data_IF_458014213611
#
_entry.id   IF_458014213611
#
_cell.length_a   1.000
_cell.length_b   1.000
_cell.length_c   1.000
_cell.angle_alpha   90.00
_cell.angle_beta   90.00
_cell.angle_gamma   90.00
#
_symmetry.space_group_name_H-M   'P 1'
#
loop_
_entity.id
_entity.type
_entity.pdbx_description
1 polymer ?
#
# COMPACT_ATOMS: atom_id res chain seq x y z
N UNK A 1 11.02 0.68 -11.66
CA UNK A 1 11.77 -0.14 -12.23
C UNK A 1 11.05 -1.79 -11.97
N UNK A 2 11.22 -2.49 -13.08
CA UNK A 2 10.72 -3.49 -12.86
C UNK A 2 11.15 -5.05 -13.35
N UNK A 3 11.96 -5.36 -12.31
CA UNK A 3 12.88 -6.50 -12.00
C UNK A 3 12.04 -7.48 -12.45
N UNK A 4 11.78 -8.57 -13.58
CA UNK A 4 11.19 -9.85 -14.30
C UNK A 4 11.94 -10.89 -13.57
N UNK A 5 11.54 -12.24 -13.29
CA UNK A 5 12.44 -13.10 -12.42
C UNK A 5 13.14 -13.84 -13.54
N UNK A 6 14.22 -14.19 -13.35
CA UNK A 6 15.04 -14.70 -14.56
C UNK A 6 15.95 -14.14 -15.51
N UNK A 7 15.94 -12.80 -15.17
CA UNK A 7 16.54 -11.69 -16.00
C UNK A 7 18.46 -11.74 -16.04
N UNK A 8 18.62 -12.24 -17.25
CA UNK A 8 20.28 -11.41 -17.52
C UNK A 8 20.36 -10.56 -17.34
N UNK A 9 21.04 -9.40 -16.51
CA UNK A 9 21.10 -8.08 -17.12
C UNK A 9 22.82 -7.83 -17.45
N UNK A 10 22.96 -6.75 -18.31
CA UNK A 10 24.14 -6.53 -18.45
C UNK A 10 24.62 -4.93 -17.41
N UNK A 11 26.03 -4.87 -16.71
CA UNK A 11 26.24 -4.27 -15.74
C UNK A 11 25.99 -2.69 -16.52
N UNK A 12 25.97 -1.89 -17.18
CA UNK A 12 25.35 -1.31 -17.40
C UNK A 12 24.03 -1.03 -17.13
N UNK A 13 22.82 -2.01 -17.73
CA UNK A 13 21.57 -2.21 -17.60
C UNK A 13 21.48 -2.40 -15.85
N UNK A 14 21.95 -2.96 -15.25
CA UNK A 14 21.75 -3.55 -13.90
C UNK A 14 21.58 -1.82 -12.98
N UNK A 15 22.90 -1.26 -13.51
CA UNK A 15 23.49 0.41 -12.46
C UNK A 15 22.00 1.45 -13.10
N UNK A 16 21.31 1.19 -14.44
CA UNK A 16 20.51 2.25 -14.57
C UNK A 16 18.87 1.19 -14.12
N UNK A 17 18.76 0.16 -13.58
CA UNK A 17 17.38 -0.18 -12.83
C UNK A 17 17.93 -0.11 -11.46
N UNK A 18 19.25 -0.41 -10.61
CA UNK A 18 18.95 -0.05 -9.45
C UNK A 18 18.62 1.83 -8.71
N UNK A 19 19.43 2.33 -9.77
CA UNK A 19 18.84 3.85 -9.49
C UNK A 19 18.19 4.52 -9.75
N UNK A 20 17.19 3.87 -10.87
CA UNK A 20 15.29 3.95 -10.94
C UNK A 20 14.99 3.46 -9.94
N UNK A 21 15.18 2.20 -8.96
CA UNK A 21 14.95 1.88 -8.08
C UNK A 21 14.84 2.28 -6.96
N UNK A 22 16.19 3.45 -6.65
CA UNK A 22 16.30 4.05 -5.59
C UNK A 22 15.49 5.24 -5.30
N UNK A 23 15.45 5.74 -6.64
CA UNK A 23 14.20 7.06 -7.07
C UNK A 23 12.92 6.92 -6.92
N UNK A 24 12.53 5.89 -6.93
CA UNK A 24 11.64 5.08 -6.78
C UNK A 24 11.14 5.12 -5.21
N UNK A 25 12.01 4.61 -4.48
CA UNK A 25 12.02 3.95 -3.14
C UNK A 25 12.06 5.54 -2.22
N UNK A 26 12.76 6.65 -2.93
CA UNK A 26 13.28 8.05 -2.35
C UNK A 26 11.57 8.52 -2.29
N UNK A 27 11.19 8.70 -3.67
CA UNK A 27 10.09 9.28 -3.75
C UNK A 27 8.34 8.89 -3.06
N UNK A 28 8.06 7.45 -3.22
CA UNK A 28 7.76 7.08 -2.28
C UNK A 28 7.76 7.07 -0.89
N UNK A 29 8.74 7.31 -0.23
CA UNK A 29 9.16 7.90 1.16
C UNK A 29 8.72 9.13 1.44
N UNK A 30 9.06 10.03 0.85
CA UNK A 30 8.95 11.53 0.21
C UNK A 30 6.94 11.53 0.67
N UNK A 31 6.20 10.63 -0.16
CA UNK A 31 4.96 10.98 -0.22
C UNK A 31 4.45 10.11 1.07
N UNK A 32 4.67 9.13 1.37
CA UNK A 32 4.28 8.78 3.11
C UNK A 32 4.48 9.82 3.84
N UNK A 33 5.83 10.37 3.93
CA UNK A 33 6.49 11.07 5.00
C UNK A 33 5.52 12.71 4.79
N UNK A 34 5.26 13.09 3.96
CA UNK A 34 4.77 14.03 3.92
C UNK A 34 3.26 13.74 4.40
N UNK A 35 2.31 12.80 4.39
CA UNK A 35 1.00 12.23 4.72
C UNK A 35 1.12 11.77 6.14
N UNK A 36 2.24 11.38 7.26
CA UNK A 36 2.20 10.88 8.23
C UNK A 36 3.18 11.66 9.13
N UNK A 37 3.68 11.12 10.81
CA UNK A 37 4.23 12.39 11.06
C UNK A 37 5.72 11.64 11.35
N UNK A 38 6.14 11.23 10.48
CA UNK A 38 7.70 10.14 10.16
C UNK A 38 8.44 11.08 8.98
N UNK A 39 9.18 11.20 9.37
CA UNK A 39 10.99 11.50 8.49
C UNK A 39 10.97 10.81 7.48
N UNK A 40 11.38 10.99 6.42
CA UNK A 40 11.69 10.74 4.60
C UNK A 40 12.53 9.27 5.36
N UNK A 41 13.67 9.44 5.87
CA UNK A 41 14.68 8.30 6.84
C UNK A 41 13.84 7.18 7.88
N UNK A 42 12.76 7.64 8.24
CA UNK A 42 12.18 6.64 9.51
C UNK A 42 10.97 6.02 8.35
N UNK A 43 10.56 6.32 7.50
CA UNK A 43 9.66 5.70 6.67
C UNK A 43 11.00 4.76 5.19
N UNK A 44 11.52 5.53 5.03
CA UNK A 44 12.54 4.61 4.10
C UNK A 44 13.27 3.06 5.03
N UNK A 45 13.74 3.28 6.00
CA UNK A 45 14.01 2.55 7.05
C UNK A 45 13.31 1.36 7.21
N UNK A 46 11.72 2.01 7.24
CA UNK A 46 10.99 0.50 7.27
C UNK A 46 9.96 0.28 6.07
N UNK A 47 10.22 0.83 5.26
CA UNK A 47 10.00 0.25 3.78
C UNK A 47 11.08 -0.77 3.44
N UNK A 48 12.57 -0.81 3.76
CA UNK A 48 13.80 -1.41 3.84
C UNK A 48 13.68 -2.58 5.01
N UNK A 49 13.24 -2.64 6.09
CA UNK A 49 12.86 -3.91 6.68
C UNK A 49 11.88 -4.31 6.59
N UNK A 50 10.62 -3.96 5.76
CA UNK A 50 9.45 -4.43 4.77
C UNK A 50 8.29 -4.62 6.44
N UNK A 51 8.72 -3.67 7.36
CA UNK A 51 8.24 -3.46 8.62
C UNK A 51 6.26 -3.88 8.05
N UNK A 52 5.73 -4.68 9.10
CA UNK A 52 4.24 -4.91 8.82
C UNK A 52 3.87 -4.26 10.40
N UNK A 53 2.86 -3.76 9.98
CA UNK A 53 1.48 -2.80 10.93
C UNK A 53 0.56 -3.35 11.23
N UNK A 54 0.41 -3.39 12.57
CA UNK A 54 -1.26 -3.34 13.13
C UNK A 54 -1.83 -2.23 13.02
N UNK A 55 -3.29 -2.39 13.11
CA UNK A 55 -4.18 -1.09 12.65
C UNK A 55 -3.85 0.16 14.07
N UNK A 56 -3.65 -0.11 14.97
CA UNK A 56 -3.14 0.69 16.18
C UNK A 56 -1.89 1.34 15.99
N UNK A 57 -1.36 0.44 15.55
CA UNK A 57 0.45 0.65 14.80
C UNK A 57 0.04 1.86 13.53
N UNK A 58 -1.05 1.52 12.58
CA UNK A 58 -1.07 2.13 11.34
C UNK A 58 -1.80 3.57 11.27
N UNK A 59 -2.41 3.21 12.74
CA UNK A 59 -2.75 4.90 13.17
C UNK A 59 -2.05 5.61 13.82
N UNK A 60 -0.97 5.49 15.08
CA UNK A 60 0.11 6.38 15.73
C UNK A 60 1.01 6.66 14.36
N UNK A 61 1.39 5.77 13.56
CA UNK A 61 2.10 6.34 12.02
C UNK A 61 1.72 7.60 11.43
N UNK A 62 0.03 7.97 11.50
CA UNK A 62 -0.35 8.14 10.74
C UNK A 62 -1.08 7.85 9.54
N UNK A 63 -0.65 6.99 9.14
CA UNK A 63 -1.10 6.14 7.89
C UNK A 63 -2.76 6.02 7.88
N UNK A 64 -3.58 6.11 8.88
CA UNK A 64 -4.53 6.12 9.20
C UNK A 64 -5.45 6.76 10.15
N UNK A 65 -6.41 7.35 9.67
CA UNK A 65 -7.23 8.23 10.96
C UNK A 65 -7.85 7.74 11.93
N UNK A 66 -8.73 6.48 11.69
CA UNK A 66 -9.20 5.73 12.98
C UNK A 66 -9.52 4.35 12.61
N UNK A 67 -10.05 3.79 13.83
CA UNK A 67 -10.22 2.16 13.68
C UNK A 67 -11.77 1.95 13.72
N UNK A 68 -12.24 1.46 13.17
CA UNK A 68 -13.83 1.43 13.27
C UNK A 68 -13.90 0.05 13.23
N UNK A 69 -14.85 -0.85 14.41
CA UNK A 69 -14.59 -2.20 14.54
C UNK A 69 -16.17 -2.31 14.33
N UNK A 70 -17.17 -1.25 13.83
CA UNK A 70 -18.75 -1.55 13.61
C UNK A 70 -19.09 -1.30 12.23
N UNK A 71 -19.16 -2.05 11.37
CA UNK A 71 -19.58 -2.06 9.87
C UNK A 71 -20.39 -1.13 9.19
N UNK A 72 -21.17 -0.90 10.35
CA UNK A 72 -22.78 -0.20 10.10
C UNK A 72 -22.65 0.82 11.64
N UNK A 73 -22.94 1.84 11.32
CA UNK A 73 -23.15 2.68 12.53
C UNK A 73 -24.84 2.36 12.65
N UNK A 74 -25.14 2.86 14.08
CA UNK A 74 -26.60 2.58 14.52
C UNK A 74 -27.58 3.10 13.75
N UNK A 75 -28.58 2.32 13.51
CA UNK A 75 -29.60 3.07 13.11
C UNK A 75 -29.36 2.66 10.83
N UNK A 76 -28.44 2.37 10.97
CA UNK A 76 -27.89 2.04 9.34
C UNK A 76 -29.24 1.22 8.59
N UNK A 77 -29.87 1.34 7.85
CA UNK A 77 -30.68 0.44 6.91
C UNK A 77 -29.29 -0.57 5.81
N UNK A 78 -29.58 -1.83 6.27
CA UNK A 78 -28.56 -2.53 5.80
C UNK A 78 -29.68 -3.35 4.50
N UNK A 79 -29.74 -3.06 2.99
CA UNK A 79 -30.42 -3.50 1.74
C UNK A 79 -29.34 -4.65 1.71
N UNK A 80 -29.82 -6.08 2.12
CA UNK A 80 -28.51 -7.07 0.98
C UNK A 80 -29.20 -7.33 -0.89
N UNK A 81 -28.68 -7.04 -1.49
CA UNK A 81 -28.34 -7.63 -2.86
C UNK A 81 -28.07 -8.52 -3.31
N UNK A 82 -29.36 -9.54 -3.25
CA UNK A 82 -29.39 -10.86 -3.77
C UNK A 82 -29.14 -10.91 -5.30
N UNK A 83 -28.05 -11.27 -5.86
CA UNK A 83 -28.17 -10.97 -7.27
C UNK A 83 -28.64 -12.36 -7.82
N UNK A 84 -30.26 -12.06 -8.00
CA UNK A 84 -30.59 -13.33 -8.58
C UNK A 84 -30.61 -13.59 -9.97
N UNK A 85 -29.41 -14.60 -10.18
CA UNK A 85 -29.65 -14.73 -11.58
C UNK A 85 -31.23 -15.53 -11.82
N UNK A 86 -31.85 -14.92 -13.40
CA UNK A 86 -32.85 -14.81 -13.60
C UNK A 86 -32.23 -16.43 -14.86
N UNK A 87 -32.98 -17.07 -14.91
CA UNK A 87 -32.25 -18.14 -16.46
C UNK A 87 -33.18 -17.06 -17.22
N UNK A 88 -32.54 -17.12 -18.43
CA UNK A 88 -33.08 -16.83 -19.88
C UNK A 88 -34.39 -17.53 -19.89
N UNK A 89 -35.29 -17.85 -20.24
CA UNK A 89 -35.90 -18.20 -20.99
C UNK A 89 -35.92 -18.63 -22.75
N UNK A 90 -35.81 -19.82 -23.40
CA UNK A 90 -35.34 -19.89 -25.02
C UNK A 90 -35.70 -19.04 -25.30
#
# INVERSE_FOLDING_TARGET
AQFKGNQSLEEKQLEERLKGLRIDVENIAKVIAANTDKSVEDVTNAMLERTTLNPEEAQSWGLVHEIKSQLFEAGSEVISIQAQHQPQKP
#
